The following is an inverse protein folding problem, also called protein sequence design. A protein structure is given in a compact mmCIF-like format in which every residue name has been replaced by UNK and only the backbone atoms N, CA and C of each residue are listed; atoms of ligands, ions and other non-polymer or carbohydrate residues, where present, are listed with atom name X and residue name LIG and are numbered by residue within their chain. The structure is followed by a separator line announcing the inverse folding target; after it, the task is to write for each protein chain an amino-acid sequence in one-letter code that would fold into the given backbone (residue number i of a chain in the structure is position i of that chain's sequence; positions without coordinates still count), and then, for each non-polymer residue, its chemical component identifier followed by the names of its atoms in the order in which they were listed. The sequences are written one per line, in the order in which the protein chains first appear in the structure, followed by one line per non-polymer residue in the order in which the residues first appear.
data_IF_701873695768
#
_entry.id   IF_701873695768
#
_cell.length_a   1.000
_cell.length_b   1.000
_cell.length_c   1.000
_cell.angle_alpha   90.00
_cell.angle_beta   90.00
_cell.angle_gamma   90.00
#
_symmetry.space_group_name_H-M   'P 1'
#
loop_
_entity.id
_entity.type
_entity.pdbx_description
1 polymer ?
#
# COMPACT_ATOMS: atom_id res chain seq x y z
N UNK A 1 29.16 -0.20 5.70
CA UNK A 1 28.60 1.29 5.67
C UNK A 1 27.53 2.13 4.64
N UNK A 2 27.23 1.46 3.56
CA UNK A 2 26.16 2.13 3.11
C UNK A 2 24.85 1.85 3.51
N UNK A 3 24.97 0.87 4.13
CA UNK A 3 22.84 0.77 4.93
C UNK A 3 22.60 1.90 6.21
N UNK A 4 24.08 2.13 6.90
CA UNK A 4 24.35 2.93 8.13
C UNK A 4 24.73 4.52 7.48
N UNK A 5 23.91 4.64 6.30
CA UNK A 5 24.03 6.27 5.79
C UNK A 5 22.92 6.67 5.14
N UNK A 6 21.76 5.32 5.01
CA UNK A 6 20.59 5.48 4.79
C UNK A 6 20.02 5.49 6.06
N UNK A 7 20.27 4.90 7.02
CA UNK A 7 19.53 5.11 8.25
C UNK A 7 19.70 6.88 8.94
N UNK A 8 20.84 6.58 9.00
CA UNK A 8 21.41 8.19 9.83
C UNK A 8 21.07 9.55 8.47
N UNK A 9 20.67 9.08 7.83
CA UNK A 9 20.11 10.30 6.49
C UNK A 9 18.43 10.62 6.81
N UNK A 10 17.95 9.03 7.32
CA UNK A 10 16.05 9.21 7.87
C UNK A 10 16.40 9.30 8.86
N UNK A 11 17.01 9.73 9.98
CA UNK A 11 17.06 10.15 11.40
C UNK A 11 17.44 11.71 11.05
N UNK A 12 17.95 12.05 10.54
CA UNK A 12 18.28 13.69 9.95
C UNK A 12 16.70 14.22 9.35
N UNK A 13 16.68 13.93 8.55
CA UNK A 13 15.67 13.87 7.81
C UNK A 13 14.15 14.47 8.47
N UNK A 14 13.92 13.41 9.67
CA UNK A 14 12.72 13.54 10.86
C UNK A 14 13.31 14.38 11.99
N UNK A 15 13.83 14.67 11.63
CA UNK A 15 14.54 15.65 13.15
C UNK A 15 14.36 16.89 12.47
N UNK A 16 15.17 17.31 11.50
CA UNK A 16 14.15 18.66 10.22
C UNK A 16 13.13 19.07 10.78
N UNK A 17 11.95 17.99 10.29
CA UNK A 17 10.65 18.25 9.97
C UNK A 17 9.73 18.34 11.17
N UNK A 18 10.67 18.46 12.36
CA UNK A 18 9.72 18.54 14.21
C UNK A 18 10.02 19.82 14.50
N UNK A 19 11.48 20.90 13.91
CA UNK A 19 11.68 21.97 13.40
C UNK A 19 10.86 22.85 12.54
N UNK A 20 10.51 22.82 11.78
CA UNK A 20 9.73 23.39 10.88
C UNK A 20 8.36 23.42 10.88
N UNK A 21 7.91 22.39 11.30
CA UNK A 21 6.37 22.05 11.75
C UNK A 21 6.44 23.32 13.13
N UNK A 22 6.89 23.42 13.97
CA UNK A 22 6.61 24.77 14.71
C UNK A 22 6.37 25.89 14.14
N UNK A 23 7.19 26.62 13.40
CA UNK A 23 6.96 27.69 12.48
C UNK A 23 5.18 28.28 12.17
N UNK A 24 4.64 26.82 10.96
CA UNK A 24 4.14 27.15 11.00
C UNK A 24 2.48 27.28 11.67
N UNK A 25 2.24 27.23 12.95
CA UNK A 25 1.59 27.20 13.77
C UNK A 25 0.35 28.43 13.67
N UNK A 26 0.91 29.62 12.84
CA UNK A 26 0.50 30.86 13.00
C UNK A 26 -1.12 30.85 11.93
N UNK A 27 -1.45 29.95 11.27
CA UNK A 27 -2.16 30.43 10.32
C UNK A 27 -3.02 28.93 10.35
N UNK A 28 -3.70 28.86 11.48
CA UNK A 28 -4.56 27.27 11.85
C UNK A 28 -5.80 28.24 11.64
N UNK A 29 -6.60 28.46 10.36
CA UNK A 29 -7.70 29.05 10.43
C UNK A 29 -8.69 28.09 9.36
N UNK A 30 -9.15 27.07 9.66
CA UNK A 30 -9.81 25.81 9.04
C UNK A 30 -9.58 24.36 8.70
N UNK A 31 -9.17 24.04 9.44
CA UNK A 31 -8.75 22.63 9.33
C UNK A 31 -10.13 21.80 8.63
N UNK A 32 -9.81 21.08 8.03
CA UNK A 32 -11.23 20.18 7.34
C UNK A 32 -11.57 19.21 7.98
N UNK A 33 -12.92 18.82 8.26
CA UNK A 33 -13.39 17.68 9.15
C UNK A 33 -13.05 16.87 8.46
N UNK A 34 -12.84 16.43 7.23
CA UNK A 34 -12.70 15.67 6.03
C UNK A 34 -11.60 15.76 5.45
N UNK A 35 -11.38 14.54 4.91
CA UNK A 35 -10.03 14.44 3.42
C UNK A 35 -10.52 13.54 2.80
N UNK A 36 -11.31 13.69 1.89
CA UNK A 36 -11.18 12.47 0.55
C UNK A 36 -9.55 12.90 -0.50
N UNK A 37 -9.17 11.63 -0.32
CA UNK A 37 -7.63 11.53 -1.36
C UNK A 37 -7.91 10.83 -2.55
N UNK A 38 -7.35 11.05 -3.52
CA UNK A 38 -7.71 9.72 -4.72
C UNK A 38 -6.24 10.24 -5.43
N UNK A 39 -5.40 8.98 -5.35
CA UNK A 39 -4.05 8.73 -6.38
C UNK A 39 -4.08 7.58 -7.28
N UNK A 40 -3.08 7.72 -7.25
CA UNK A 40 -2.59 6.47 -8.88
C UNK A 40 -1.44 6.68 -8.49
N UNK A 41 -0.31 5.38 -8.78
CA UNK A 41 1.11 4.92 -8.57
C UNK A 41 1.47 3.99 -9.01
N UNK A 42 2.90 3.62 -9.57
CA UNK A 42 3.32 2.54 -9.15
C UNK A 42 4.14 1.87 -8.43
N UNK A 43 4.09 0.93 -8.13
CA UNK A 43 4.77 -0.36 -7.18
C UNK A 43 5.60 -1.44 -7.85
N UNK A 44 5.65 -2.00 -7.63
CA UNK A 44 7.03 -3.92 -7.55
C UNK A 44 6.51 -4.40 -6.24
N UNK A 45 6.48 -5.69 -6.65
CA UNK A 45 6.54 -6.63 -5.54
C UNK A 45 7.23 -7.56 -5.66
N UNK A 46 8.05 -8.31 -4.69
CA UNK A 46 8.34 -9.61 -4.84
C UNK A 46 7.23 -10.44 -5.37
N UNK A 47 7.87 -11.61 -5.17
CA UNK A 47 7.25 -13.49 -5.41
C UNK A 47 6.86 -14.03 -3.77
N UNK A 48 5.77 -14.46 -3.66
CA UNK A 48 4.80 -15.42 -2.54
C UNK A 48 4.88 -17.08 -3.02
N UNK A 49 5.04 -18.07 -2.21
CA UNK A 49 4.34 -19.27 -2.19
C UNK A 49 3.65 -19.85 -1.78
N UNK A 50 2.85 -20.20 -2.29
CA UNK A 50 1.56 -21.26 -1.24
C UNK A 50 1.61 -22.38 -1.35
N UNK A 51 2.29 -22.51 -0.07
CA UNK A 51 2.21 -23.82 -0.08
C UNK A 51 1.38 -24.76 0.55
N UNK A 52 -0.32 -24.12 0.76
CA UNK A 52 -1.60 -25.17 0.48
C UNK A 52 -1.50 -25.72 -0.84
N UNK A 53 -1.65 -24.53 -2.09
CA UNK A 53 -1.53 -25.53 -3.24
C UNK A 53 0.00 -25.79 -3.72
N UNK A 54 0.62 -25.92 -3.49
CA UNK A 54 1.72 -25.83 -3.37
C UNK A 54 2.39 -25.27 -5.02
N UNK A 55 2.20 -23.36 -5.16
CA UNK A 55 2.30 -22.64 -6.01
C UNK A 55 3.43 -21.96 -6.08
N UNK A 56 3.81 -21.13 -6.38
CA UNK A 56 4.78 -19.60 -6.20
C UNK A 56 4.11 -18.99 -7.47
N UNK A 57 4.05 -17.80 -6.86
CA UNK A 57 3.36 -16.68 -7.91
C UNK A 57 4.81 -15.08 -7.77
N UNK A 58 5.14 -14.59 -9.06
CA UNK A 58 6.57 -14.66 -9.36
C UNK A 58 5.90 -13.43 -10.14
N UNK A 59 5.84 -11.79 -8.81
CA UNK A 59 5.63 -10.57 -9.74
C UNK A 59 6.75 -9.89 -10.25
N UNK A 60 7.98 -10.73 -10.40
CA UNK A 60 8.73 -10.07 -11.18
C UNK A 60 9.27 -8.69 -10.67
N UNK A 61 9.96 -7.79 -11.57
CA UNK A 61 10.37 -6.35 -11.36
C UNK A 61 9.94 -5.51 -11.87
N UNK A 62 8.81 -5.92 -12.87
CA UNK A 62 7.69 -4.67 -13.31
C UNK A 62 7.21 -3.74 -12.95
N UNK A 63 7.21 -2.95 -13.43
CA UNK A 63 5.96 -1.68 -12.27
C UNK A 63 5.04 -1.83 -12.53
N UNK A 64 3.85 -2.12 -11.77
CA UNK A 64 2.73 -2.42 -11.78
C UNK A 64 2.30 -0.54 -11.33
N UNK A 65 0.81 -0.60 -12.00
CA UNK A 65 0.18 0.49 -11.85
C UNK A 65 -1.00 0.03 -10.93
N UNK A 66 -1.58 1.41 -9.86
CA UNK A 66 -1.77 1.08 -8.70
C UNK A 66 -2.83 2.38 -8.55
N UNK A 67 -4.48 2.30 -8.16
CA UNK A 67 -5.00 3.39 -7.74
C UNK A 67 -5.44 3.16 -6.40
N UNK A 68 -5.62 4.45 -5.88
CA UNK A 68 -5.71 4.49 -4.22
C UNK A 68 -7.05 5.42 -3.69
N UNK A 69 -8.22 5.13 -3.30
CA UNK A 69 -8.56 6.19 -2.63
C UNK A 69 -8.70 6.07 -0.80
N UNK A 70 -9.05 7.18 -0.54
CA UNK A 70 -9.20 7.04 1.20
C UNK A 70 -10.52 8.18 1.65
N UNK A 71 -10.97 7.70 2.60
CA UNK A 71 -11.59 8.79 3.62
C UNK A 71 -10.99 8.76 5.02
N UNK A 72 -10.53 10.12 5.36
CA UNK A 72 -10.06 10.20 6.72
C UNK A 72 -10.81 11.66 7.37
N UNK A 73 -10.76 11.49 8.98
CA UNK A 73 -10.78 12.47 9.78
C UNK A 73 -9.99 13.20 9.91
N UNK A 74 -10.09 14.51 9.64
CA UNK A 74 -9.64 15.78 10.27
C UNK A 74 -8.98 15.72 12.13
N UNK A 75 -8.13 15.69 12.06
CA UNK A 75 -7.41 16.20 13.75
C UNK A 75 -6.54 17.29 13.68
N UNK A 76 -6.35 17.59 14.82
CA UNK A 76 -5.46 18.64 15.50
C UNK A 76 -4.04 18.70 14.98
N UNK A 77 -3.48 19.42 14.70
CA UNK A 77 -2.26 19.35 14.33
C UNK A 77 -1.85 18.98 12.58
N UNK A 78 -3.19 18.82 12.32
CA UNK A 78 -3.21 18.72 10.65
C UNK A 78 -2.81 17.40 10.20
N UNK A 79 -2.88 16.39 11.13
CA UNK A 79 -3.02 14.87 11.16
C UNK A 79 -4.76 14.20 10.53
N UNK A 80 -4.66 13.03 10.17
CA UNK A 80 -5.99 12.81 10.29
C UNK A 80 -5.81 10.97 9.70
N UNK A 81 -7.04 10.82 10.12
CA UNK A 81 -6.61 9.11 10.34
C UNK A 81 -8.11 8.97 9.70
N UNK A 82 -8.06 7.58 9.31
CA UNK A 82 -9.51 6.88 8.20
C UNK A 82 -9.00 5.71 7.72
N UNK A 83 -9.61 5.61 6.73
CA UNK A 83 -9.83 3.89 5.80
C UNK A 83 -8.98 4.67 4.38
N UNK A 84 -8.68 3.58 4.02
CA UNK A 84 -7.93 3.79 2.60
C UNK A 84 -7.92 2.30 1.83
N UNK A 85 -8.34 2.28 0.45
CA UNK A 85 -7.85 1.18 -0.34
C UNK A 85 -7.50 1.67 -1.70
N UNK A 86 -6.82 0.57 -1.81
CA UNK A 86 -6.06 0.36 -3.28
C UNK A 86 -6.66 -0.93 -4.39
N UNK A 87 -6.28 -0.80 -5.37
CA UNK A 87 -6.45 -1.73 -6.69
C UNK A 87 -5.57 -1.62 -7.25
N UNK A 88 -5.19 -2.76 -7.93
CA UNK A 88 -4.17 -2.79 -8.79
C UNK A 88 -4.67 -4.46 -9.59
N UNK A 89 -4.84 -4.55 -10.87
CA UNK A 89 -4.43 -6.10 -11.41
C UNK A 89 -2.78 -5.82 -12.09
N UNK A 90 -2.10 -7.36 -11.21
CA UNK A 90 -0.97 -7.97 -11.72
C UNK A 90 -0.32 -8.73 -12.30
N UNK A 91 0.25 -8.33 -13.54
CA UNK A 91 0.74 -9.88 -14.07
C UNK A 91 1.22 -10.39 -13.24
N UNK A 92 2.13 -11.72 -13.47
CA UNK A 92 2.74 -12.82 -12.61
C UNK A 92 2.84 -13.76 -13.21
N UNK A 93 4.33 -14.58 -12.84
CA UNK A 93 4.37 -15.89 -13.13
C UNK A 93 4.05 -17.05 -12.33
N UNK A 94 2.89 -18.06 -12.53
CA UNK A 94 2.27 -18.73 -11.45
C UNK A 94 3.57 -19.97 -12.04
N UNK A 95 3.18 -21.11 -11.11
CA UNK A 95 4.39 -21.91 -11.55
C UNK A 95 3.57 -23.08 -10.05
N UNK A 96 3.36 -24.06 -10.32
CA UNK A 96 2.82 -25.65 -9.37
C UNK A 96 3.74 -26.33 -9.25
N UNK A 97 4.32 -27.05 -8.05
CA UNK A 97 4.30 -28.28 -7.93
C UNK A 97 3.40 -29.33 -8.55
N UNK A 98 2.91 -30.25 -9.87
CA UNK A 98 2.10 -30.71 -9.97
C UNK A 98 1.74 -32.40 -9.54
N UNK A 99 3.17 -32.54 -9.08
CA UNK A 99 3.25 -33.99 -7.84
C UNK A 99 2.13 -34.03 -6.48
N UNK A 100 2.16 -32.77 -6.14
CA UNK A 100 1.84 -32.20 -4.95
C UNK A 100 0.10 -32.91 -4.64
N UNK A 101 -0.65 -33.16 -4.34
CA UNK A 101 -1.92 -33.31 -4.01
C UNK A 101 -2.51 -31.95 -3.52
N UNK A 102 -3.76 -31.30 -4.48
CA UNK A 102 -4.54 -30.70 -4.13
C UNK A 102 -5.17 -30.86 -2.73
N UNK A 103 -5.36 -29.95 -1.84
CA UNK A 103 -6.41 -29.97 -0.92
C UNK A 103 -7.74 -30.65 -1.70
N UNK A 104 -8.89 -31.03 -0.93
CA UNK A 104 -9.81 -31.60 -1.60
C UNK A 104 -11.27 -30.17 -1.45
N UNK A 105 -10.63 -29.17 -0.48
CA UNK A 105 -10.97 -27.63 -0.50
C UNK A 105 -10.91 -26.34 -1.60
N UNK A 106 -9.49 -26.88 -2.41
CA UNK A 106 -8.88 -26.39 -2.73
C UNK A 106 -9.37 -26.23 -4.30
N UNK A 107 -9.81 -25.15 -4.57
CA UNK A 107 -9.96 -24.87 -5.60
C UNK A 107 -9.37 -24.19 -7.09
N UNK A 108 -9.38 -24.37 -8.39
CA UNK A 108 -9.05 -23.78 -9.82
C UNK A 108 -7.78 -25.05 -10.31
N UNK A 109 -7.33 -24.62 -11.91
CA UNK A 109 -6.48 -25.48 -11.84
C UNK A 109 -4.92 -24.87 -11.78
N UNK A 110 -3.91 -26.04 -12.00
CA UNK A 110 -2.56 -25.59 -11.80
C UNK A 110 -1.67 -25.82 -12.90
N UNK A 111 -0.92 -24.80 -13.38
CA UNK A 111 0.06 -25.41 -14.55
C UNK A 111 1.42 -25.27 -13.44
N UNK A 112 2.22 -25.93 -14.86
CA UNK A 112 3.67 -26.31 -14.25
C UNK A 112 4.75 -25.06 -14.44
N UNK A 113 4.28 -23.83 -15.39
CA UNK A 113 4.53 -22.41 -15.32
C UNK A 113 3.58 -22.42 -16.33
N UNK A 114 3.04 -20.84 -15.97
CA UNK A 114 2.40 -19.98 -17.15
C UNK A 114 2.23 -18.31 -16.51
N UNK A 115 1.77 -17.41 -17.63
CA UNK A 115 1.78 -16.53 -17.72
C UNK A 115 0.60 -15.95 -17.23
N UNK A 116 0.28 -15.00 -15.75
CA UNK A 116 -1.25 -14.96 -15.52
C UNK A 116 -1.22 -13.82 -14.83
N UNK A 117 -2.71 -12.83 -14.73
CA UNK A 117 -2.81 -12.02 -13.59
C UNK A 117 -3.78 -12.24 -12.63
N UNK A 118 -3.48 -11.37 -11.46
CA UNK A 118 -4.68 -11.37 -10.37
C UNK A 118 -5.16 -9.90 -9.84
N UNK A 119 -6.21 -9.31 -9.61
CA UNK A 119 -6.40 -8.23 -8.95
C UNK A 119 -5.78 -8.36 -7.50
N UNK A 120 -5.27 -7.76 -7.15
CA UNK A 120 -4.72 -7.18 -5.95
C UNK A 120 -5.63 -6.15 -5.16
N UNK A 121 -6.47 -6.01 -3.92
CA UNK A 121 -7.30 -4.79 -3.69
C UNK A 121 -6.79 -4.81 -2.00
N UNK A 122 -6.40 -4.02 -1.47
CA UNK A 122 -6.45 -3.42 -0.05
C UNK A 122 -7.14 -2.78 0.75
N UNK A 123 -7.61 -2.92 1.87
CA UNK A 123 -8.38 -2.33 2.76
C UNK A 123 -7.20 -1.97 4.12
N UNK A 124 -7.13 -0.58 4.42
CA UNK A 124 -6.30 -0.53 5.53
C UNK A 124 -7.28 0.28 6.56
N UNK A 125 -6.79 0.83 7.93
CA UNK A 125 -6.72 1.76 8.08
C UNK A 125 -5.95 2.68 8.16
N UNK A 126 -5.79 4.19 7.66
CA UNK A 126 -4.80 5.03 7.42
C UNK A 126 -4.56 6.18 8.43
N UNK A 127 -3.19 6.46 8.85
CA UNK A 127 -2.88 7.67 9.30
C UNK A 127 -2.25 8.17 8.53
N UNK A 128 -2.27 9.43 8.57
CA UNK A 128 -1.77 10.83 7.11
C UNK A 128 -1.33 11.69 8.78
N UNK A 129 0.03 12.26 8.08
CA UNK A 129 0.61 13.41 9.23
C UNK A 129 1.29 14.64 7.76
N UNK A 130 0.87 15.72 7.73
CA UNK A 130 0.94 16.57 7.50
C UNK A 130 -0.03 17.10 6.20
N UNK A 131 -0.24 18.19 6.30
CA UNK A 131 -1.52 19.02 5.76
C UNK A 131 -0.98 20.64 5.99
N UNK A 132 -1.78 21.24 5.00
CA UNK A 132 -1.65 22.92 4.94
C UNK A 132 -1.43 23.36 3.58
N UNK A 133 -1.36 24.71 3.60
CA UNK A 133 -1.14 25.36 2.69
C UNK A 133 0.50 25.45 2.04
N UNK A 134 1.01 25.34 0.95
CA UNK A 134 2.69 25.59 0.37
C UNK A 134 2.89 24.08 0.67
N UNK A 135 4.58 24.17 0.66
CA UNK A 135 4.96 22.73 0.57
C UNK A 135 5.40 22.01 2.03
N UNK A 136 5.22 21.05 2.04
CA UNK A 136 4.81 20.00 3.90
C UNK A 136 5.34 19.04 3.88
N UNK A 137 5.83 18.48 4.01
CA UNK A 137 6.76 17.01 4.44
C UNK A 137 4.68 16.28 5.12
N UNK A 138 5.00 14.97 4.77
CA UNK A 138 4.28 13.90 5.00
C UNK A 138 4.53 12.41 5.44
N UNK A 139 3.96 11.92 6.65
CA UNK A 139 3.74 10.68 6.77
C UNK A 139 3.06 9.84 6.91
N UNK A 140 2.76 8.61 6.44
CA UNK A 140 1.89 7.80 5.89
C UNK A 140 1.87 6.30 6.48
N UNK A 141 1.15 6.18 7.21
CA UNK A 141 1.13 4.59 7.90
C UNK A 141 -0.47 4.05 7.94
N UNK A 142 -0.15 2.74 7.46
CA UNK A 142 -1.38 1.68 7.22
C UNK A 142 -1.19 0.71 7.93
N UNK A 143 -2.67 0.18 8.40
CA UNK A 143 -2.63 -1.10 8.30
C UNK A 143 -3.87 -1.95 8.15
N UNK A 144 -3.74 -3.21 7.78
CA UNK A 144 -5.25 -3.91 7.41
C UNK A 144 -5.14 -4.99 6.89
N UNK A 145 -5.36 -5.21 5.51
CA UNK A 145 -5.00 -6.62 4.61
C UNK A 145 -4.72 -6.22 3.12
N UNK A 146 -4.55 -7.14 2.58
CA UNK A 146 -4.65 -7.33 1.26
C UNK A 146 -5.33 -8.32 0.49
N UNK A 147 -6.25 -8.33 -0.41
CA UNK A 147 -6.99 -9.61 -0.73
C UNK A 147 -6.15 -9.99 -2.58
N UNK A 148 -5.88 -10.85 -2.53
CA UNK A 148 -5.57 -11.42 -3.83
C UNK A 148 -6.80 -12.07 -4.46
N UNK A 149 -7.36 -11.67 -5.30
CA UNK A 149 -8.54 -12.63 -6.31
C UNK A 149 -7.86 -12.80 -7.87
N UNK A 150 -9.36 -13.44 -8.40
CA UNK A 150 -9.16 -13.41 -9.95
C UNK A 150 -7.99 -13.96 -10.17
N UNK A 151 -7.33 -14.77 -9.93
CA UNK A 151 -6.21 -15.41 -10.25
C UNK A 151 -6.64 -16.12 -11.58
N UNK A 152 -5.77 -15.89 -12.97
CA UNK A 152 -5.98 -16.33 -14.08
C UNK A 152 -5.15 -16.02 -15.21
N UNK A 153 -5.21 -17.39 -15.60
CA UNK A 153 -3.65 -17.89 -16.79
C UNK A 153 -4.52 -17.06 -17.83
N UNK A 154 -3.14 -16.29 -18.56
CA UNK A 154 -3.63 -15.16 -19.68
C UNK A 154 -4.14 -16.03 -20.95
N UNK A 155 -3.25 -17.23 -20.91
CA UNK A 155 -3.85 -18.33 -22.57
C UNK A 155 -5.33 -18.49 -22.71
N UNK A 156 -6.18 -19.20 -22.17
CA UNK A 156 -7.32 -19.38 -21.68
C UNK A 156 -8.11 -18.88 -20.55
N UNK A 157 -7.66 -17.77 -19.79
CA UNK A 157 -8.57 -17.23 -18.81
C UNK A 157 -8.85 -18.45 -17.70
N UNK A 158 -8.36 -19.33 -17.53
CA UNK A 158 -8.67 -20.95 -16.72
C UNK A 158 -8.06 -20.16 -15.18
N UNK A 159 -9.06 -20.23 -14.10
CA UNK A 159 -9.06 -19.88 -12.47
C UNK A 159 -7.73 -20.74 -12.70
N UNK A 160 -6.91 -20.19 -11.69
CA UNK A 160 -5.76 -20.81 -11.30
C UNK A 160 -5.68 -20.57 -9.43
N UNK A 161 -5.40 -22.07 -8.86
CA UNK A 161 -5.52 -22.09 -7.75
C UNK A 161 -4.51 -21.25 -6.76
N UNK A 162 -5.18 -21.08 -5.83
CA UNK A 162 -6.46 -21.31 -5.03
C UNK A 162 -7.38 -20.37 -5.65
N UNK A 163 -8.79 -21.49 -6.17
CA UNK A 163 -9.70 -20.31 -6.96
C UNK A 163 -10.48 -19.25 -6.16
N UNK A 164 -10.73 -19.77 -4.73
CA UNK A 164 -11.04 -18.39 -3.88
C UNK A 164 -10.44 -17.35 -3.72
N UNK A 165 -8.74 -17.17 -4.04
CA UNK A 165 -7.70 -16.06 -3.51
C UNK A 165 -7.44 -16.12 -2.26
N UNK A 166 -6.29 -15.43 -1.80
CA UNK A 166 -6.15 -15.25 -0.47
C UNK A 166 -6.45 -13.75 0.04
N UNK A 167 -6.18 -13.86 1.79
CA UNK A 167 -6.45 -12.58 2.03
C UNK A 167 -5.13 -12.43 3.14
N UNK A 168 -4.55 -11.68 2.93
CA UNK A 168 -3.00 -11.53 3.51
C UNK A 168 -3.14 -10.11 5.08
N UNK A 169 -2.48 -10.54 5.66
CA UNK A 169 -2.56 -8.98 6.85
C UNK A 169 -1.25 -7.94 6.42
N UNK A 170 -1.33 -6.86 6.13
CA UNK A 170 -0.57 -5.67 5.42
C UNK A 170 -0.20 -4.40 6.32
N UNK A 171 1.03 -4.48 6.32
CA UNK A 171 1.46 -2.91 7.02
C UNK A 171 2.05 -2.19 5.76
N UNK A 172 2.09 -0.89 5.88
CA UNK A 172 2.78 0.01 5.25
C UNK A 172 3.39 1.52 6.00
N UNK A 173 4.37 1.85 5.75
CA UNK A 173 4.85 3.02 6.17
C UNK A 173 5.29 3.50 4.51
N UNK A 174 5.18 5.24 5.07
CA UNK A 174 5.04 5.79 3.47
C UNK A 174 5.69 7.43 4.16
N UNK A 175 6.57 8.35 3.58
CA UNK A 175 7.35 9.47 3.59
C UNK A 175 7.13 10.22 2.25
N UNK A 176 6.76 11.12 2.24
CA UNK A 176 6.74 12.25 0.83
C UNK A 176 7.07 13.93 0.94
N UNK A 177 6.40 14.21 0.61
CA UNK A 177 6.26 16.25 0.18
C UNK A 177 4.79 16.30 -0.33
N UNK A 178 4.26 17.09 0.70
CA UNK A 178 2.74 17.65 -0.29
C UNK A 178 2.95 19.02 -0.28
N UNK A 179 1.97 19.45 -1.18
CA UNK A 179 1.84 20.91 -1.81
C UNK A 179 0.45 21.30 -1.90
N UNK A 180 -0.04 22.16 -0.75
CA UNK A 180 -1.24 23.11 -0.75
C UNK A 180 -1.91 23.66 -1.65
N UNK A 181 -2.12 23.93 -2.82
CA UNK A 181 -3.28 25.10 -3.49
C UNK A 181 -3.96 25.49 -2.52
N UNK A 182 -4.38 25.08 -1.73
CA UNK A 182 -5.03 25.58 -0.56
C UNK A 182 -5.15 25.34 0.75
N UNK A 183 -5.72 25.55 1.71
CA UNK A 183 -5.56 25.38 3.40
C UNK A 183 -6.94 23.70 2.87
N UNK A 184 -7.56 23.11 1.77
CA UNK A 184 -8.20 22.39 1.75
C UNK A 184 -8.21 21.37 0.20
N UNK A 185 -7.20 21.65 -0.12
CA UNK A 185 -6.17 21.09 -1.61
C UNK A 185 -4.91 20.70 -1.50
N UNK A 186 -4.41 19.40 -1.42
CA UNK A 186 -3.18 19.59 -1.74
C UNK A 186 -2.86 18.22 -2.52
N UNK A 187 -1.44 18.51 -3.47
CA UNK A 187 -1.19 17.46 -3.92
C UNK A 187 -0.11 16.71 -3.62
N UNK A 188 -0.16 15.44 -3.15
CA UNK A 188 0.58 14.70 -2.37
C UNK A 188 1.41 13.98 -3.19
N UNK A 189 3.15 13.93 -3.18
CA UNK A 189 4.25 12.79 -3.50
C UNK A 189 4.39 11.74 -2.43
N UNK A 190 4.00 10.81 -2.73
CA UNK A 190 4.73 9.48 -1.23
C UNK A 190 4.98 8.14 -1.96
N UNK A 191 6.30 8.00 -1.40
CA UNK A 191 7.14 6.50 -1.43
C UNK A 191 6.55 5.74 -0.28
N UNK A 192 5.61 4.62 -0.64
CA UNK A 192 5.52 4.11 0.87
C UNK A 192 6.53 2.71 0.09
N UNK A 193 6.26 1.98 1.64
CA UNK A 193 7.33 0.66 1.64
C UNK A 193 6.01 -0.24 2.21
N UNK A 194 5.83 -1.13 1.56
CA UNK A 194 4.04 -2.62 2.19
C UNK A 194 5.06 -3.79 2.63
N UNK A 195 4.54 -4.25 3.45
CA UNK A 195 4.42 -5.60 3.86
C UNK A 195 2.97 -6.64 3.81
N UNK A 196 2.75 -7.00 3.29
CA UNK A 196 1.98 -8.22 3.23
C UNK A 196 2.38 -9.55 3.77
N UNK A 197 1.91 -9.97 4.35
CA UNK A 197 2.23 -11.20 5.45
C UNK A 197 1.73 -12.43 4.86
N UNK A 198 2.07 -13.34 3.67
CA UNK A 198 1.78 -14.51 3.46
C UNK A 198 1.38 -15.67 4.08
N UNK A 199 0.32 -16.18 4.53
CA UNK A 199 0.46 -17.56 5.29
C UNK A 199 0.94 -18.73 4.78
N UNK A 200 1.67 -19.19 5.47
CA UNK A 200 3.34 -20.27 5.68
C UNK A 200 2.59 -21.84 5.66
N UNK A 201 1.25 -22.39 5.69
CA UNK A 201 0.40 -23.25 5.95
C UNK A 201 1.33 -24.30 4.54
N UNK A 202 2.09 -25.14 4.71
CA UNK A 202 2.48 -26.24 4.01
C UNK A 202 4.09 -25.91 3.63
N UNK A 203 4.61 -24.53 3.98
CA UNK A 203 5.85 -24.23 3.47
C UNK A 203 6.86 -25.02 4.63
N UNK A 204 8.03 -25.13 3.94
CA UNK A 204 8.71 -25.27 5.07
C UNK A 204 9.43 -24.62 6.73
N UNK A 205 9.93 -25.20 7.85
CA UNK A 205 10.28 -24.08 9.25
C UNK A 205 11.11 -23.31 8.16
N UNK A 206 11.45 -22.05 8.64
CA UNK A 206 12.11 -20.97 8.55
C UNK A 206 12.19 -20.16 7.24
N UNK A 207 10.99 -20.34 6.06
CA UNK A 207 10.74 -19.50 4.76
C UNK A 207 10.21 -18.02 5.25
N UNK A 208 10.92 -17.06 4.82
CA UNK A 208 9.79 -15.82 4.54
C UNK A 208 9.11 -16.07 3.79
N UNK A 209 7.47 -16.06 3.80
CA UNK A 209 6.69 -15.67 2.77
C UNK A 209 6.32 -14.16 3.11
N UNK A 210 6.99 -12.82 2.88
CA UNK A 210 6.25 -11.47 3.03
C UNK A 210 6.48 -11.04 1.69
N UNK A 211 5.26 -10.70 1.27
CA UNK A 211 5.60 -9.67 -0.01
C UNK A 211 5.31 -8.28 0.20
N UNK A 212 6.98 -8.12 -0.25
CA UNK A 212 7.40 -6.78 -0.10
C UNK A 212 7.16 -5.84 -1.41
N UNK A 213 6.44 -4.57 -1.06
CA UNK A 213 5.96 -3.51 -2.11
C UNK A 213 6.56 -2.49 -2.07
N UNK A 214 7.23 -1.99 -2.73
CA UNK A 214 7.78 -0.21 -2.38
C UNK A 214 6.66 0.27 -3.57
N UNK A 215 6.44 1.29 -3.39
CA UNK A 215 5.32 2.27 -3.97
C UNK A 215 6.24 3.49 -4.68
N UNK A 216 5.41 4.14 -5.34
CA UNK A 216 5.91 5.52 -5.47
C UNK A 216 4.01 5.77 -5.98
N UNK A 217 3.49 7.13 -5.38
CA UNK A 217 2.24 7.75 -5.60
C UNK A 217 2.18 9.06 -5.51
N UNK A 218 0.92 9.57 -6.35
CA UNK A 218 0.95 10.81 -6.71
C UNK A 218 -0.96 11.04 -6.27
N UNK A 219 -1.13 11.81 -5.38
CA UNK A 219 -2.48 11.52 -5.04
C UNK A 219 -3.07 13.24 -4.80
N UNK A 220 -4.49 13.70 -5.03
CA UNK A 220 -5.02 14.84 -5.10
C UNK A 220 -5.65 14.25 -3.40
N UNK A 221 -5.73 15.78 -2.87
CA UNK A 221 -6.57 15.36 -1.33
C UNK A 221 -7.36 16.65 -1.48
N UNK A 222 -8.49 16.20 -1.17
CA UNK A 222 -9.41 17.46 -0.78
C UNK A 222 -9.88 17.36 0.65
N UNK A 223 -10.08 18.59 1.22
CA UNK A 223 -10.87 18.90 3.19
C UNK A 223 -11.84 19.29 2.68
N UNK A 224 -12.85 18.73 3.60
CA UNK A 224 -14.59 19.23 3.76
C UNK A 224 -14.99 19.17 5.06
N UNK A 225 -15.75 19.80 5.30
CA UNK A 225 -16.35 20.67 6.17
C UNK A 225 -15.20 21.25 7.35
N UNK A 226 -15.43 21.40 8.54
CA UNK A 226 -14.48 21.86 9.68
C UNK A 226 -15.11 23.20 10.05
N UNK A 227 -15.14 23.68 11.49
CA UNK A 227 -14.82 24.62 11.81
C UNK A 227 -14.29 25.87 11.76
N UNK A 228 -14.44 27.24 11.62
CA UNK A 228 -13.98 28.63 11.19
C UNK A 228 -13.95 28.53 13.07
N UNK A 229 -12.70 28.83 13.08
CA UNK A 229 -12.46 28.63 14.88
C UNK A 229 -12.12 30.44 14.60
N UNK A 230 -13.25 31.25 14.32
CA UNK A 230 -12.91 32.47 15.12
C UNK A 230 -12.28 33.05 16.30
N UNK A 231 -11.10 33.29 16.39
CA UNK A 231 -10.37 33.49 17.28
C UNK A 231 -10.02 34.90 17.70
#
# INVERSE_FOLDING_TARGET
MRRFLFAFLMVVLVAGSLGAQRRQRTYATNDPGFWLTAGIGGFTANGVNDGVTASTWDFGSATNFQYRASLERGMANGSSFGIAGTFARVPFAYSADLTSPLPADASGSRCLSCNAHLDMTTLVATFHSGAGAGFHQLVELDGGIVAYRNLKQDSDGARLAPGGGNIDPLFSAGYGFGYGLSARTNVDFISTYTFGIHERKGLSNGSSNTNRMPSLRLSLRMGFGGRTVTR
#
